data_IF_447117216270
#
_entry.id   IF_447117216270
#
_cell.length_a   1.000
_cell.length_b   1.000
_cell.length_c   1.000
_cell.angle_alpha   90.00
_cell.angle_beta   90.00
_cell.angle_gamma   90.00
#
_symmetry.space_group_name_H-M   'P 1'
#
loop_
_entity.id
_entity.type
_entity.pdbx_description
1 polymer ?
#
# COMPACT_ATOMS: atom_id res chain seq x y z
N UNK A 1 14.64 38.07 2.11
CA UNK A 1 13.67 37.44 0.73
C UNK A 1 14.02 36.50 0.15
N UNK A 2 15.69 36.12 -0.25
CA UNK A 2 16.16 35.03 -1.14
C UNK A 2 15.71 33.72 -0.05
N UNK A 3 15.74 33.94 1.35
CA UNK A 3 15.68 32.63 2.36
C UNK A 3 13.97 32.11 2.29
N UNK A 4 13.63 33.12 2.38
CA UNK A 4 11.91 31.84 2.53
C UNK A 4 11.17 31.69 1.10
N UNK A 5 11.66 32.05 0.00
CA UNK A 5 11.47 31.73 -1.55
C UNK A 5 11.93 30.64 -1.46
N UNK A 6 12.97 30.60 -0.88
CA UNK A 6 14.22 29.19 -1.27
C UNK A 6 13.60 28.06 -0.22
N UNK A 7 13.14 28.63 0.74
CA UNK A 7 12.77 27.18 2.13
C UNK A 7 10.78 26.92 1.22
N UNK A 8 10.44 27.41 0.52
CA UNK A 8 9.31 26.91 0.38
C UNK A 8 9.26 25.88 -1.12
N UNK A 9 10.43 26.58 -1.92
CA UNK A 9 10.27 25.92 -3.15
C UNK A 9 11.50 24.47 -2.68
N UNK A 10 11.87 24.15 -1.64
CA UNK A 10 12.67 22.95 -1.05
C UNK A 10 11.41 22.02 -0.51
N UNK A 11 10.83 22.84 0.08
CA UNK A 11 9.81 22.21 0.84
C UNK A 11 8.76 21.48 -0.17
N UNK A 12 8.15 22.19 -1.16
CA UNK A 12 7.88 21.61 -2.43
C UNK A 12 8.18 20.41 -3.16
N UNK A 13 9.66 20.61 -3.43
CA UNK A 13 10.61 19.35 -3.20
C UNK A 13 10.92 18.28 -2.59
N UNK A 14 10.71 18.01 -1.42
CA UNK A 14 10.69 17.55 -0.32
C UNK A 14 9.45 16.66 -0.33
N UNK A 15 8.15 17.74 -0.55
CA UNK A 15 6.72 16.85 -0.49
C UNK A 15 6.44 16.09 -1.80
N UNK A 16 6.70 16.72 -2.67
CA UNK A 16 6.96 16.03 -4.30
C UNK A 16 7.25 14.41 -3.98
N UNK A 17 8.92 14.76 -3.63
CA UNK A 17 9.29 13.67 -3.83
C UNK A 17 8.98 12.75 -2.38
N UNK A 18 8.01 12.78 -1.34
CA UNK A 18 7.28 12.14 -0.56
C UNK A 18 6.16 11.69 -1.18
N UNK A 19 5.20 12.17 -1.59
CA UNK A 19 4.39 11.91 -2.51
C UNK A 19 4.68 10.04 -3.46
N UNK A 20 6.09 10.97 -4.25
CA UNK A 20 6.50 9.48 -5.03
C UNK A 20 6.77 8.28 -4.46
N UNK A 21 7.52 8.29 -2.79
CA UNK A 21 7.90 7.73 -2.52
C UNK A 21 6.04 6.48 -1.94
N UNK A 22 5.61 7.54 -1.60
CA UNK A 22 4.03 7.08 -0.80
C UNK A 22 3.50 6.19 -1.97
N UNK A 23 3.37 6.58 -3.34
CA UNK A 23 2.67 6.13 -4.28
C UNK A 23 3.24 4.99 -4.52
N UNK A 24 4.74 4.75 -4.43
CA UNK A 24 5.42 3.67 -4.55
C UNK A 24 5.47 2.76 -3.49
N UNK A 25 5.12 2.34 -2.65
CA UNK A 25 4.93 2.17 -1.65
C UNK A 25 3.71 1.07 -1.68
N UNK A 26 2.33 2.08 -2.33
CA UNK A 26 1.19 1.96 -2.33
C UNK A 26 1.00 0.98 -3.69
N UNK A 27 1.91 1.25 -4.82
CA UNK A 27 1.57 0.22 -5.70
C UNK A 27 2.52 -1.01 -5.13
N UNK A 28 3.22 -1.30 -4.16
CA UNK A 28 3.90 -2.39 -3.51
C UNK A 28 2.95 -3.31 -2.82
N UNK A 29 2.32 -2.53 -2.31
CA UNK A 29 1.24 -3.06 -0.78
C UNK A 29 -0.06 -3.58 -1.93
N UNK A 30 -0.46 -2.80 -3.34
CA UNK A 30 -1.76 -3.48 -4.08
C UNK A 30 -0.98 -4.57 -4.79
N UNK A 31 0.20 -4.54 -5.30
CA UNK A 31 0.79 -5.64 -6.23
C UNK A 31 1.06 -7.07 -5.44
N UNK A 32 1.51 -7.00 -4.01
CA UNK A 32 1.46 -7.62 -2.74
C UNK A 32 -0.17 -8.43 -2.79
N UNK A 33 -0.87 -7.34 -2.61
CA UNK A 33 -2.09 -7.90 -2.50
C UNK A 33 -2.66 -9.15 -3.47
N UNK A 34 -2.79 -8.69 -4.63
CA UNK A 34 -2.85 -9.69 -6.31
C UNK A 34 -2.15 -10.36 -5.95
N UNK A 35 -0.78 -10.48 -5.84
CA UNK A 35 0.16 -11.43 -5.51
C UNK A 35 -0.77 -13.42 -5.13
N UNK A 36 -1.14 -12.63 -3.87
CA UNK A 36 -1.63 -13.02 -3.02
C UNK A 36 -3.30 -14.14 -2.83
N UNK A 37 -3.97 -13.11 -3.86
CA UNK A 37 -5.05 -13.47 -4.28
C UNK A 37 -5.04 -14.15 -5.31
N UNK A 38 -3.78 -14.49 -6.44
CA UNK A 38 -3.64 -15.34 -7.23
C UNK A 38 -3.07 -16.63 -6.68
N UNK A 39 -2.46 -16.21 -5.56
CA UNK A 39 -2.00 -17.76 -5.30
C UNK A 39 -2.91 -18.61 -4.02
N UNK A 40 -3.94 -17.58 -3.78
CA UNK A 40 -4.73 -17.92 -3.19
C UNK A 40 -6.31 -18.80 -4.29
N UNK A 41 -6.22 -18.06 -5.32
CA UNK A 41 -6.79 -18.96 -6.52
C UNK A 41 -6.42 -20.40 -6.77
N UNK A 42 -5.12 -20.22 -7.17
CA UNK A 42 -3.81 -20.84 -7.26
C UNK A 42 -4.25 -22.66 -6.53
N UNK A 43 -4.13 -22.06 -4.99
CA UNK A 43 -4.67 -23.37 -4.31
C UNK A 43 -5.41 -23.85 -3.93
N UNK A 44 -6.99 -22.94 -4.00
CA UNK A 44 -8.11 -22.97 -4.60
C UNK A 44 -8.61 -24.15 -5.66
N UNK A 45 -7.64 -24.09 -7.02
CA UNK A 45 -8.30 -24.67 -8.01
C UNK A 45 -7.15 -26.00 -7.82
N UNK A 46 -5.88 -26.20 -7.48
CA UNK A 46 -5.19 -27.37 -7.44
C UNK A 46 -6.40 -28.26 -6.08
N UNK A 47 -6.35 -27.38 -5.37
CA UNK A 47 -8.04 -28.30 -4.16
C UNK A 47 -8.64 -29.38 -5.07
N UNK A 48 -10.01 -28.56 -5.81
CA UNK A 48 -10.21 -28.95 -6.80
C UNK A 48 -10.22 -30.18 -7.64
N UNK A 49 -9.07 -29.76 -8.09
CA UNK A 49 -8.24 -30.57 -8.94
C UNK A 49 -8.15 -31.74 -8.05
N UNK A 50 -7.36 -31.94 -7.25
CA UNK A 50 -7.03 -32.90 -6.85
C UNK A 50 -8.16 -33.88 -5.62
N UNK A 51 -9.32 -33.16 -5.57
CA UNK A 51 -10.77 -34.19 -5.31
C UNK A 51 -10.71 -34.80 -6.72
N UNK A 52 -10.87 -34.27 -7.77
CA UNK A 52 -11.40 -34.79 -8.95
C UNK A 52 -10.01 -35.96 -9.25
N UNK A 53 -9.31 -35.68 -9.17
CA UNK A 53 -7.95 -36.87 -8.76
C UNK A 53 -8.19 -38.40 -8.26
N UNK A 54 -8.51 -37.79 -6.61
CA UNK A 54 -8.88 -38.38 -5.80
C UNK A 54 -9.99 -39.46 -6.63
N UNK A 55 -11.73 -39.05 -6.85
CA UNK A 55 -12.58 -39.32 -7.50
C UNK A 55 -12.24 -40.72 -8.39
N UNK A 56 -11.52 -40.52 -9.58
CA UNK A 56 -10.90 -41.04 -10.63
C UNK A 56 -10.12 -42.18 -9.98
N UNK A 57 -9.31 -42.06 -8.78
CA UNK A 57 -8.29 -43.02 -8.13
C UNK A 57 -9.17 -43.95 -7.77
N UNK A 58 -10.29 -43.90 -7.35
CA UNK A 58 -10.77 -44.54 -6.21
C UNK A 58 -11.81 -45.40 -7.23
N UNK A 59 -12.31 -44.84 -8.60
CA UNK A 59 -13.44 -45.41 -9.59
C UNK A 59 -12.37 -46.36 -10.34
N UNK A 60 -11.04 -45.77 -10.37
CA UNK A 60 -10.00 -46.72 -11.20
C UNK A 60 -9.76 -48.03 -10.45
N UNK A 61 -9.79 -48.24 -8.61
CA UNK A 61 -9.61 -48.98 -7.85
C UNK A 61 -10.56 -49.67 -7.73
N UNK A 62 -11.57 -49.61 -7.61
CA UNK A 62 -12.89 -50.31 -7.87
C UNK A 62 -13.07 -50.94 -9.02
N UNK A 63 -13.42 -50.60 -10.04
CA UNK A 63 -13.05 -51.16 -11.42
C UNK A 63 -12.23 -52.54 -11.39
N UNK A 64 -11.39 -52.70 -10.64
CA UNK A 64 -10.02 -53.25 -11.16
C UNK A 64 -10.61 -54.51 -10.12
N UNK A 65 -10.99 -54.41 -9.14
CA UNK A 65 -11.52 -55.87 -8.53
C UNK A 65 -12.61 -56.93 -8.57
N UNK A 66 -12.39 -57.81 -9.39
CA UNK A 66 -13.11 -59.07 -10.27
C UNK A 66 -13.35 -59.74 -9.28
N UNK A 67 -12.20 -60.36 -8.30
CA UNK A 67 -12.40 -61.50 -7.52
C UNK A 67 -12.59 -61.24 -5.47
N UNK A 68 -13.20 -62.16 -5.16
CA UNK A 68 -12.75 -62.54 -3.58
C UNK A 68 -11.90 -61.98 -2.99
N UNK A 69 -10.73 -62.56 -3.24
CA UNK A 69 -8.95 -61.98 -2.77
C UNK A 69 -8.88 -60.90 -3.65
N UNK A 70 -9.52 -60.15 -4.66
CA UNK A 70 -9.03 -58.73 -4.93
C UNK A 70 -9.87 -57.73 -3.69
N UNK A 71 -11.14 -58.38 -3.84
CA UNK A 71 -11.80 -57.49 -2.49
C UNK A 71 -10.58 -57.12 -1.21
N UNK A 72 -10.19 -57.89 -0.77
CA UNK A 72 -9.20 -57.69 0.61
C UNK A 72 -8.15 -56.85 0.59
N UNK A 73 -7.68 -57.02 -0.63
CA UNK A 73 -6.12 -55.91 -1.31
C UNK A 73 -7.14 -54.04 -1.55
N UNK A 74 -7.83 -54.76 -2.33
CA UNK A 74 -8.70 -53.41 -2.84
C UNK A 74 -9.11 -52.61 -1.64
N UNK A 75 -9.60 -52.92 -0.49
CA UNK A 75 -10.02 -52.57 0.72
C UNK A 75 -9.14 -51.69 1.86
N UNK A 76 -7.78 -52.15 1.56
CA UNK A 76 -6.39 -51.63 2.00
C UNK A 76 -5.90 -51.02 1.27
N UNK A 77 -6.16 -50.82 0.08
CA UNK A 77 -5.68 -49.74 -0.80
C UNK A 77 -6.43 -48.22 -1.09
N UNK A 78 -7.99 -48.64 -0.78
CA UNK A 78 -8.79 -47.80 -0.56
C UNK A 78 -8.75 -46.97 0.50
N UNK A 79 -8.45 -47.39 1.82
CA UNK A 79 -8.35 -46.93 3.12
C UNK A 79 -6.79 -46.46 2.98
N UNK A 80 -6.10 -46.60 2.31
CA UNK A 80 -4.65 -46.37 2.33
C UNK A 80 -4.52 -44.77 1.56
N UNK A 81 -5.36 -44.88 0.23
CA UNK A 81 -5.61 -43.68 -0.43
C UNK A 81 -6.64 -42.11 0.08
N UNK A 82 -7.59 -42.72 0.83
CA UNK A 82 -8.70 -41.80 1.47
C UNK A 82 -7.77 -41.27 2.82
N UNK A 83 -7.01 -42.34 3.59
CA UNK A 83 -5.77 -41.43 4.44
C UNK A 83 -4.78 -40.25 4.13
N UNK A 84 -4.45 -40.82 1.97
CA UNK A 84 -3.60 -39.77 2.07
C UNK A 84 -4.49 -38.55 1.54
N UNK A 85 -5.38 -38.77 0.74
CA UNK A 85 -6.18 -37.99 0.27
C UNK A 85 -5.96 -36.62 1.32
N UNK A 86 -6.97 -37.48 2.29
CA UNK A 86 -7.26 -36.55 3.67
C UNK A 86 -6.08 -35.62 4.11
N UNK A 87 -5.05 -36.26 3.99
CA UNK A 87 -3.70 -35.69 4.62
C UNK A 87 -3.78 -34.18 3.20
N UNK A 88 -3.22 -34.93 2.32
CA UNK A 88 -3.02 -33.60 1.23
C UNK A 88 -4.42 -32.76 0.84
N UNK A 89 -5.53 -32.65 1.08
CA UNK A 89 -6.43 -31.78 1.76
C UNK A 89 -5.90 -30.92 2.78
N UNK A 90 -5.57 -31.45 4.09
CA UNK A 90 -5.58 -30.89 5.17
C UNK A 90 -4.77 -29.85 4.95
N UNK A 91 -3.55 -30.13 4.00
CA UNK A 91 -2.04 -29.12 3.99
C UNK A 91 -2.43 -27.93 3.13
N UNK A 92 -3.39 -28.52 2.01
CA UNK A 92 -4.30 -27.44 1.05
C UNK A 92 -5.05 -26.33 1.67
N UNK A 93 -5.93 -27.02 2.34
CA UNK A 93 -6.37 -26.62 3.48
C UNK A 93 -5.91 -24.96 4.10
N UNK A 94 -5.15 -25.82 4.93
CA UNK A 94 -3.96 -24.92 5.76
C UNK A 94 -3.26 -23.65 4.85
N UNK A 95 -2.94 -23.98 4.08
CA UNK A 95 -1.73 -23.28 3.07
C UNK A 95 -2.73 -22.40 2.63
N UNK A 96 -3.85 -22.42 2.17
CA UNK A 96 -5.07 -21.38 1.58
C UNK A 96 -5.58 -20.65 3.06
N UNK A 97 -5.69 -21.14 4.20
CA UNK A 97 -6.06 -20.25 5.52
C UNK A 97 -4.98 -18.80 5.43
N UNK A 98 -3.76 -20.09 5.70
CA UNK A 98 -2.40 -18.90 5.71
C UNK A 98 -2.36 -17.67 4.75
N UNK A 99 -2.25 -17.75 3.55
CA UNK A 99 -2.43 -16.95 2.82
C UNK A 99 -3.49 -15.84 2.85
N UNK A 100 -5.00 -16.43 3.04
CA UNK A 100 -6.28 -15.30 3.11
C UNK A 100 -5.39 -14.67 4.81
N UNK A 101 -4.83 -14.89 5.56
CA UNK A 101 -4.74 -14.10 6.76
C UNK A 101 -3.93 -13.51 6.92
N UNK A 102 -2.31 -13.63 5.29
CA UNK A 102 -1.13 -12.99 5.28
C UNK A 102 -2.11 -11.60 4.52
N UNK A 103 -3.48 -12.32 3.18
CA UNK A 103 -3.84 -11.35 2.70
C UNK A 103 -4.79 -10.00 3.42
N UNK A 104 -5.14 -10.34 4.54
CA UNK A 104 -5.87 -9.45 5.47
C UNK A 104 -5.20 -8.63 6.45
N UNK A 105 -3.70 -9.47 6.84
CA UNK A 105 -2.85 -8.40 7.22
C UNK A 105 -2.32 -7.30 6.43
N UNK A 106 -2.00 -7.34 4.88
CA UNK A 106 -1.61 -6.57 3.84
C UNK A 106 -2.66 -5.40 4.11
N UNK A 107 -4.26 -6.17 3.50
CA UNK A 107 -5.09 -5.16 3.93
C UNK A 107 -5.18 -4.18 4.90
N UNK A 108 -5.00 -4.50 6.50
CA UNK A 108 -4.91 -3.68 7.46
C UNK A 108 -3.99 -2.82 7.13
N UNK A 109 -2.67 -3.23 6.26
CA UNK A 109 -1.36 -1.92 6.26
C UNK A 109 -1.98 -1.29 5.31
N UNK A 110 -2.52 -1.71 4.35
CA UNK A 110 -2.68 -0.73 3.18
C UNK A 110 -3.96 0.16 3.35
N UNK A 111 -4.63 0.12 4.72
CA UNK A 111 -5.95 0.91 5.17
C UNK A 111 -5.33 1.87 5.48
N UNK A 112 -4.09 1.44 6.77
CA UNK A 112 -3.27 2.53 7.78
C UNK A 112 -2.52 3.31 6.96
N UNK A 113 -1.72 2.77 6.04
CA UNK A 113 -1.30 3.41 5.10
C UNK A 113 -1.71 4.88 4.12
N UNK A 114 -3.06 4.69 3.42
CA UNK A 114 -3.80 5.78 2.85
C UNK A 114 -4.41 6.41 3.90
N UNK A 115 -4.75 6.27 4.96
CA UNK A 115 -5.07 7.11 6.22
C UNK A 115 -4.13 8.06 6.88
N UNK A 116 -2.55 7.57 7.13
CA UNK A 116 -1.50 8.29 7.04
C UNK A 116 -0.77 8.96 6.34
N UNK A 117 -1.28 8.67 4.93
CA UNK A 117 -1.15 9.64 3.97
C UNK A 117 -2.21 10.54 3.12
N UNK A 118 -3.08 10.44 3.44
CA UNK A 118 -4.05 11.49 3.91
C UNK A 118 -4.10 12.89 4.80
N UNK A 119 -3.56 11.86 6.09
CA UNK A 119 -3.54 12.84 7.54
C UNK A 119 -2.16 13.85 7.18
N UNK A 120 -1.22 13.63 6.46
CA UNK A 120 0.51 13.62 5.69
C UNK A 120 0.11 14.98 4.80
N UNK A 121 -1.19 14.25 3.66
CA UNK A 121 -1.59 15.63 3.17
C UNK A 121 -1.84 16.87 3.20
N UNK A 122 -3.42 16.52 4.31
CA UNK A 122 -3.90 17.94 5.44
C UNK A 122 -2.99 18.52 5.89
N UNK A 123 -1.91 17.79 6.47
CA UNK A 123 -0.94 18.45 7.66
C UNK A 123 0.28 19.42 6.26
N UNK A 124 0.57 19.24 5.27
CA UNK A 124 1.46 19.74 4.08
C UNK A 124 0.76 21.24 3.37
N UNK A 125 -1.35 20.84 3.17
CA UNK A 125 -1.29 21.91 2.87
C UNK A 125 -1.84 23.04 4.11
N UNK A 126 -2.27 22.86 5.16
CA UNK A 126 -2.41 23.50 6.15
C UNK A 126 -0.44 24.54 6.75
N UNK A 127 0.67 24.15 6.20
CA UNK A 127 1.64 24.12 6.35
C UNK A 127 1.83 25.08 5.41
N UNK A 128 1.52 24.81 4.65
CA UNK A 128 1.41 25.64 3.19
C UNK A 128 0.94 27.02 3.15
N UNK A 129 -0.60 27.09 3.41
CA UNK A 129 -1.04 28.46 3.58
C UNK A 129 -0.57 28.96 4.97
N UNK A 130 0.11 28.55 5.45
CA UNK A 130 1.05 29.44 6.88
C UNK A 130 1.89 29.96 6.48
N UNK A 131 2.79 29.06 5.42
CA UNK A 131 3.90 29.76 5.01
C UNK A 131 3.48 30.87 3.70
N UNK A 132 2.21 30.99 3.15
CA UNK A 132 2.08 31.56 2.37
C UNK A 132 1.67 33.02 2.82
N UNK A 133 1.13 32.80 3.97
CA UNK A 133 0.54 33.97 4.70
C UNK A 133 1.67 34.80 5.52
N UNK A 134 3.01 34.21 5.96
CA UNK A 134 4.27 34.78 6.68
C UNK A 134 4.58 35.40 5.22
N UNK A 135 5.32 35.00 3.58
CA UNK A 135 5.37 35.74 2.82
C UNK A 135 4.85 36.76 2.26
N UNK A 136 3.40 36.93 2.56
CA UNK A 136 3.00 38.11 2.23
C UNK A 136 3.22 39.22 2.93
N UNK A 137 3.32 38.70 5.02
CA UNK A 137 3.47 39.65 5.69
C UNK A 137 4.78 40.23 5.31
N UNK A 138 5.53 39.85 5.16
CA UNK A 138 6.65 40.21 5.20
C UNK A 138 6.69 40.84 3.45
N UNK A 139 6.30 40.76 2.55
CA UNK A 139 6.47 41.35 1.41
C UNK A 139 5.38 42.87 1.84
N UNK A 140 4.27 42.81 2.51
CA UNK A 140 3.87 44.15 3.26
C UNK A 140 4.63 44.90 4.10
N UNK A 141 5.73 43.91 5.11
CA UNK A 141 5.83 44.85 5.73
C UNK A 141 7.57 45.79 4.75
N UNK A 142 7.74 44.89 4.23
CA UNK A 142 8.87 45.89 2.81
C UNK A 142 8.55 46.69 2.33
N UNK A 143 6.99 47.12 1.72
CA UNK A 143 5.88 47.87 1.15
C UNK A 143 6.56 49.00 1.92
N UNK A 144 5.96 48.87 3.09
CA UNK A 144 5.64 50.23 3.76
C UNK A 144 7.27 50.25 4.38
N UNK A 145 8.15 49.32 4.65
CA UNK A 145 9.86 50.18 4.72
C UNK A 145 10.34 50.95 3.74
N UNK A 146 10.06 50.67 2.39
CA UNK A 146 9.99 51.50 1.11
C UNK A 146 9.49 52.61 0.83
N UNK A 147 8.34 52.79 1.26
CA UNK A 147 7.39 54.07 1.64
C UNK A 147 7.79 54.76 2.69
N UNK A 148 8.62 54.43 3.57
CA UNK A 148 9.10 55.16 4.92
C UNK A 148 10.54 55.20 4.40
N UNK A 149 11.08 55.15 3.86
CA UNK A 149 12.75 55.38 3.68
C UNK A 149 12.32 56.57 2.20
N UNK A 150 11.37 56.30 1.59
CA UNK A 150 11.18 57.37 0.23
C UNK A 150 10.61 58.63 1.01
N UNK A 151 10.29 58.60 1.95
CA UNK A 151 9.48 59.57 2.58
C UNK A 151 10.84 60.25 3.24
N UNK A 152 11.37 59.78 4.46
CA UNK A 152 12.81 60.61 4.69
C UNK A 152 13.76 60.85 3.84
N UNK A 153 13.70 60.20 2.72
CA UNK A 153 14.31 60.70 1.96
C UNK A 153 14.14 62.51 0.91
N UNK A 154 12.91 62.17 0.83
CA UNK A 154 12.06 63.16 0.49
C UNK A 154 12.27 64.39 1.74
N UNK A 155 11.99 64.10 2.68
CA UNK A 155 12.15 65.10 4.07
C UNK A 155 13.52 65.71 4.00
N UNK A 156 14.49 64.81 3.78
CA UNK A 156 15.88 65.53 3.86
C UNK A 156 15.80 66.14 2.58
N UNK A 157 15.52 66.05 1.75
CA UNK A 157 16.01 66.45 0.01
C UNK A 157 15.57 68.15 0.69
N UNK A 158 14.23 68.37 0.97
CA UNK A 158 13.69 69.59 1.28
C UNK A 158 14.17 70.09 2.23
N UNK A 159 14.80 69.55 3.37
CA UNK A 159 15.46 70.22 4.75
C UNK A 159 16.71 70.90 3.78
N UNK A 160 17.38 70.04 3.13
CA UNK A 160 18.55 70.45 2.44
C UNK A 160 18.43 71.85 1.49
N UNK A 161 17.25 71.61 0.80
CA UNK A 161 16.83 72.87 0.14
C UNK A 161 16.54 74.01 0.77
N UNK A 162 16.53 74.18 1.75
CA UNK A 162 15.47 75.09 2.66
C UNK A 162 16.55 75.85 3.57
N UNK A 163 17.89 75.73 3.35
CA UNK A 163 19.21 76.74 3.83
C UNK A 163 19.79 77.17 2.36
#
# INVERSE_FOLDING_TARGET
MMDAKRTFTKLEQIYARRRKIEAARQAMLDKQFSDREQKINALETRRDLSEKDHETDIEGLLRSATTARHYHTLLSALAAKKVQHHGDMAVLRHATLREREAQDKTREEVATQRHETRNAARRAEKMKVLLEAELIADEALREVGEEEEAAEAQVCAQVSHAR
#
